data_IF_656533086201
#
_entry.id   IF_656533086201
#
_cell.length_a   1.000
_cell.length_b   1.000
_cell.length_c   1.000
_cell.angle_alpha   90.00
_cell.angle_beta   90.00
_cell.angle_gamma   90.00
#
_symmetry.space_group_name_H-M   'P 1'
#
loop_
_entity.id
_entity.type
_entity.pdbx_description
1 polymer ?
#
# COMPACT_ATOMS: atom_id res chain seq x y z
N UNK A 1 -8.24 -9.99 46.62
CA UNK A 1 -8.62 -9.46 45.00
C UNK A 1 -7.41 -8.99 43.81
N UNK A 2 -6.63 -9.98 43.39
CA UNK A 2 -5.40 -9.95 42.46
C UNK A 2 -5.83 -9.05 41.34
N UNK A 3 -5.32 -7.58 41.17
CA UNK A 3 -5.09 -7.37 40.14
C UNK A 3 -3.67 -7.84 39.00
N UNK A 4 -4.17 -8.58 37.69
CA UNK A 4 -3.14 -9.01 37.30
C UNK A 4 -3.99 -8.76 35.47
N UNK A 5 -3.44 -8.17 34.68
CA UNK A 5 -1.95 -7.85 33.81
C UNK A 5 -2.59 -7.88 32.44
N UNK A 6 -2.69 -6.62 31.90
CA UNK A 6 -2.38 -6.35 30.22
C UNK A 6 -1.53 -6.93 30.29
N UNK A 7 -1.34 -7.98 29.24
CA UNK A 7 0.07 -8.52 28.66
C UNK A 7 -0.47 -8.44 26.98
N UNK A 8 -0.05 -7.57 26.21
CA UNK A 8 0.28 -7.00 25.32
C UNK A 8 1.25 -8.17 24.67
N UNK A 9 1.19 -8.85 23.59
CA UNK A 9 1.87 -9.84 23.19
C UNK A 9 2.35 -8.83 21.79
N UNK A 10 3.49 -7.88 21.17
CA UNK A 10 4.59 -7.65 20.56
C UNK A 10 5.50 -8.88 20.47
N UNK A 11 5.53 -9.65 19.65
CA UNK A 11 6.52 -10.50 18.77
C UNK A 11 7.69 -9.53 18.16
N UNK A 12 8.67 -9.32 18.81
CA UNK A 12 9.97 -8.90 18.22
C UNK A 12 10.52 -9.73 17.24
N UNK A 13 10.59 -9.65 16.05
CA UNK A 13 11.24 -10.01 15.13
C UNK A 13 12.74 -9.35 15.02
N UNK A 14 13.80 -9.77 15.25
CA UNK A 14 15.37 -9.16 15.34
C UNK A 14 15.57 -9.73 13.80
N UNK A 15 16.01 -9.35 13.28
CA UNK A 15 16.74 -9.12 12.15
C UNK A 15 17.85 -8.11 11.93
N UNK A 16 19.41 -8.53 11.42
CA UNK A 16 20.47 -8.28 12.03
C UNK A 16 20.74 -6.65 10.85
N UNK A 17 21.14 -5.39 11.57
CA UNK A 17 21.49 -4.01 10.90
C UNK A 17 21.99 -4.21 9.61
N UNK A 18 21.29 -3.93 7.86
CA UNK A 18 22.34 -3.53 7.45
C UNK A 18 22.82 -1.67 7.60
N UNK A 19 23.70 -1.63 6.88
CA UNK A 19 24.08 -0.25 7.22
C UNK A 19 22.98 0.96 6.81
N UNK A 20 22.60 1.81 7.08
CA UNK A 20 21.63 2.73 6.53
C UNK A 20 22.62 3.77 6.11
N UNK A 21 22.64 4.09 4.53
CA UNK A 21 22.79 5.55 3.87
C UNK A 21 21.77 6.10 3.77
N UNK A 22 21.70 7.40 3.98
CA UNK A 22 20.70 8.12 4.55
C UNK A 22 20.31 8.72 3.01
N UNK A 23 19.51 8.19 2.12
CA UNK A 23 18.62 8.45 0.95
C UNK A 23 17.71 7.45 0.99
N UNK A 24 17.14 6.57 2.11
CA UNK A 24 15.34 6.54 2.20
C UNK A 24 15.06 7.63 2.02
N UNK A 25 14.48 8.55 0.70
CA UNK A 25 13.22 9.14 0.70
C UNK A 25 12.32 8.16 0.75
N UNK A 26 11.25 8.10 2.02
CA UNK A 26 10.28 7.11 2.30
C UNK A 26 9.02 7.38 1.28
N UNK A 27 9.12 6.44 0.74
CA UNK A 27 8.17 6.01 -0.67
C UNK A 27 6.81 5.89 -0.21
N UNK A 28 5.78 6.91 -0.15
CA UNK A 28 4.98 6.88 0.31
C UNK A 28 4.42 5.24 0.49
N UNK A 29 4.13 4.11 1.06
CA UNK A 29 3.73 3.56 1.14
C UNK A 29 2.11 3.03 0.58
N UNK A 30 1.95 2.39 -0.51
CA UNK A 30 0.39 2.63 -0.75
C UNK A 30 -0.50 2.19 0.44
N UNK A 31 -1.14 2.44 0.69
CA UNK A 31 -2.18 2.03 1.68
C UNK A 31 -3.22 0.86 1.08
N UNK A 32 -3.16 0.05 1.62
CA UNK A 32 -4.24 -1.19 1.27
C UNK A 32 -5.18 -1.64 2.46
N UNK A 33 -4.27 -1.33 3.87
CA UNK A 33 -4.98 -1.50 5.31
C UNK A 33 -5.39 0.10 5.69
N UNK A 34 -6.91 0.16 6.58
CA UNK A 34 -7.16 0.90 6.81
C UNK A 34 -6.77 1.44 8.78
N UNK A 35 -6.82 2.44 9.27
CA UNK A 35 -6.10 2.72 10.25
C UNK A 35 -6.82 1.84 11.46
N UNK A 36 -7.88 1.04 11.56
CA UNK A 36 -8.00 0.25 11.96
C UNK A 36 -7.34 -1.42 11.88
N UNK A 37 -6.70 -1.55 11.02
CA UNK A 37 -6.31 -2.73 10.56
C UNK A 37 -7.21 -3.71 9.78
N UNK A 38 -8.21 -2.48 9.02
CA UNK A 38 -9.47 -3.37 7.88
C UNK A 38 -8.75 -3.42 6.54
N UNK A 39 -9.18 -4.03 6.05
CA UNK A 39 -8.50 -4.07 4.52
C UNK A 39 -9.42 -2.85 4.07
N UNK A 40 -8.85 -2.34 2.91
CA UNK A 40 -9.05 -1.11 2.09
C UNK A 40 -9.91 -1.28 0.71
N UNK A 41 -11.14 -1.15 0.60
CA UNK A 41 -12.03 -1.60 -0.47
C UNK A 41 -11.48 -1.43 -1.53
N UNK A 42 -11.51 -2.29 -2.70
CA UNK A 42 -10.74 -2.12 -4.20
C UNK A 42 -11.12 -0.75 -4.50
N UNK A 43 -12.34 -0.48 -4.49
CA UNK A 43 -12.96 0.93 -4.93
C UNK A 43 -11.88 2.51 -4.10
N UNK A 44 -12.01 2.26 -2.86
CA UNK A 44 -11.45 3.25 -1.99
C UNK A 44 -9.77 3.19 -2.57
N UNK A 45 -9.16 2.50 -2.75
CA UNK A 45 -7.82 1.92 -2.95
C UNK A 45 -7.72 2.40 -4.37
N UNK A 46 -8.23 2.26 -5.57
CA UNK A 46 -8.48 3.09 -7.05
C UNK A 46 -8.78 4.55 -6.65
N UNK A 47 -9.77 4.87 -6.19
CA UNK A 47 -9.89 6.28 -6.00
C UNK A 47 -8.54 7.13 -4.82
N UNK A 48 -7.75 6.90 -3.84
CA UNK A 48 -6.66 6.97 -3.26
C UNK A 48 -5.52 7.35 -4.81
N UNK A 49 -4.82 6.32 -5.33
CA UNK A 49 -4.28 6.09 -6.26
C UNK A 49 -4.54 7.39 -7.66
N UNK A 50 -5.65 7.48 -8.17
CA UNK A 50 -6.03 8.71 -8.94
C UNK A 50 -6.07 9.80 -8.15
N UNK A 51 -6.48 9.95 -7.04
CA UNK A 51 -6.26 11.51 -6.12
C UNK A 51 -4.91 11.84 -5.89
N UNK A 52 -3.56 10.86 -5.68
CA UNK A 52 -2.93 10.84 -5.57
C UNK A 52 -2.17 11.05 -7.66
N UNK A 53 -2.60 10.88 -8.54
CA UNK A 53 -1.99 11.11 -9.65
C UNK A 53 -2.31 12.30 -10.15
N UNK A 54 -3.30 13.20 -9.50
CA UNK A 54 -3.63 14.81 -9.66
C UNK A 54 -2.39 15.49 -9.31
N UNK A 55 -1.93 14.94 -8.09
CA UNK A 55 -0.44 16.09 -8.06
C UNK A 55 0.73 15.75 -8.16
N UNK A 56 1.19 14.22 -8.27
CA UNK A 56 2.09 13.76 -8.61
C UNK A 56 2.00 12.36 -10.49
N UNK A 57 2.64 13.07 -11.59
CA UNK A 57 2.69 12.41 -12.51
C UNK A 57 3.27 11.51 -12.45
N UNK A 58 2.47 10.40 -13.62
CA UNK A 58 3.57 9.04 -13.66
C UNK A 58 4.99 9.64 -14.18
N UNK A 59 5.80 8.83 -13.84
CA UNK A 59 7.35 8.54 -14.90
C UNK A 59 6.88 8.04 -16.18
N UNK A 60 5.89 6.96 -16.18
CA UNK A 60 5.34 6.24 -17.48
C UNK A 60 3.79 6.07 -17.31
N UNK A 61 2.83 7.09 -18.14
CA UNK A 61 1.80 7.09 -18.33
C UNK A 61 1.16 5.88 -18.91
N UNK A 62 2.09 5.24 -19.46
CA UNK A 62 1.22 3.76 -20.34
C UNK A 62 1.58 2.43 -19.89
N UNK A 63 2.57 2.80 -18.96
CA UNK A 63 2.42 1.71 -18.18
C UNK A 63 1.58 1.61 -16.72
N UNK A 64 1.69 2.91 -16.15
CA UNK A 64 0.33 3.35 -15.05
C UNK A 64 -0.75 2.90 -15.54
N UNK A 65 -1.52 3.24 -17.18
CA UNK A 65 -2.73 3.08 -17.15
C UNK A 65 -2.66 1.32 -17.89
N UNK A 66 -1.63 0.71 -17.80
CA UNK A 66 -1.70 -0.79 -18.26
C UNK A 66 -1.89 -1.46 -16.47
N UNK A 67 -1.21 -0.70 -15.48
CA UNK A 67 -1.87 -1.41 -14.94
C UNK A 67 -3.03 -1.17 -13.64
N UNK A 68 -3.23 0.17 -14.06
CA UNK A 68 -4.95 0.33 -13.66
C UNK A 68 -5.40 0.38 -14.14
N UNK A 69 -5.52 -0.73 -15.56
CA UNK A 69 -6.51 -1.66 -15.76
C UNK A 69 -6.41 -2.75 -15.51
N UNK A 70 -5.31 -3.70 -15.50
CA UNK A 70 -5.29 -5.03 -14.49
C UNK A 70 -6.10 -4.61 -13.18
N UNK A 71 -5.67 -3.56 -12.21
CA UNK A 71 -6.06 -3.33 -11.11
C UNK A 71 -7.72 -4.01 -11.30
N UNK A 72 -7.91 -2.52 -12.27
CA UNK A 72 -9.36 -2.83 -11.96
C UNK A 72 -10.54 -3.89 -12.46
N UNK A 73 -9.42 -4.31 -13.61
CA UNK A 73 -10.17 -5.93 -14.15
C UNK A 73 -9.90 -7.11 -12.95
N UNK A 74 -9.27 -6.90 -11.68
CA UNK A 74 -8.72 -7.80 -10.58
C UNK A 74 -9.85 -7.18 -9.31
N UNK A 75 -10.42 -6.07 -8.90
CA UNK A 75 -11.13 -5.22 -8.43
C UNK A 75 -12.60 -6.10 -8.92
N UNK A 76 -13.26 -5.94 -10.12
CA UNK A 76 -14.33 -6.31 -11.00
C UNK A 76 -14.48 -7.44 -10.60
N UNK A 77 -13.42 -8.69 -10.34
CA UNK A 77 -13.36 -9.72 -9.77
C UNK A 77 -13.19 -10.81 -8.84
N UNK A 78 -13.84 -9.63 -7.88
CA UNK A 78 -13.79 -9.63 -6.57
C UNK A 78 -12.34 -10.40 -5.76
N UNK A 79 -10.75 -9.68 -6.62
CA UNK A 79 -9.79 -10.42 -6.33
C UNK A 79 -8.68 -9.34 -5.61
N UNK A 80 -9.30 -8.75 -4.77
CA UNK A 80 -9.00 -7.16 -3.88
C UNK A 80 -7.05 -7.50 -4.10
N UNK A 81 -7.04 -8.88 -3.80
CA UNK A 81 -5.12 -8.71 -3.24
C UNK A 81 -4.42 -9.15 -4.70
N UNK A 82 -4.95 -9.64 -5.56
CA UNK A 82 -4.39 -8.95 -7.10
C UNK A 82 -4.65 -7.35 -7.45
N UNK A 83 -5.27 -7.12 -7.20
CA UNK A 83 -5.79 -5.83 -7.22
C UNK A 83 -4.62 -4.38 -6.94
N UNK A 84 -4.76 -4.69 -5.37
CA UNK A 84 -3.74 -4.18 -4.51
C UNK A 84 -2.20 -4.20 -5.30
N UNK A 85 -1.81 -5.23 -5.86
CA UNK A 85 -0.42 -5.67 -6.23
C UNK A 85 -0.08 -4.39 -7.25
N UNK A 86 -1.24 -4.33 -8.41
CA UNK A 86 -1.32 -3.75 -9.28
C UNK A 86 -1.21 -2.05 -9.25
N UNK A 87 -2.47 -1.84 -8.12
CA UNK A 87 -2.35 -0.21 -7.70
C UNK A 87 -1.42 0.02 -7.01
N UNK A 88 -0.53 -0.91 -6.26
CA UNK A 88 0.81 -0.55 -5.78
C UNK A 88 1.68 -0.39 -6.62
N UNK A 89 2.03 -0.83 -7.66
CA UNK A 89 2.94 -0.70 -8.60
C UNK A 89 2.95 0.26 -9.40
N UNK A 90 1.22 0.74 -9.77
CA UNK A 90 0.97 2.30 -10.34
C UNK A 90 1.18 3.00 -9.71
N UNK A 91 1.22 3.19 -8.14
CA UNK A 91 1.33 4.52 -7.38
C UNK A 91 2.94 4.53 -7.32
N UNK A 92 3.72 3.09 -7.41
CA UNK A 92 5.24 3.55 -7.36
C UNK A 92 5.88 3.92 -8.70
N UNK A 93 5.04 4.77 -9.57
CA UNK A 93 5.02 5.70 -10.81
C UNK A 93 5.32 6.71 -10.73
N UNK A 94 4.70 7.12 -9.70
CA UNK A 94 4.07 8.76 -9.18
C UNK A 94 4.81 9.48 -9.02
N UNK A 95 5.51 10.55 -9.20
CA UNK A 95 6.38 11.84 -8.81
C UNK A 95 5.93 12.86 -8.55
#
# INVERSE_FOLDING_TARGET
MRKLATTLLIATLVAPSAALTPAMAASAAFAVTNADGSPVSCEDALKALRTSATTQHPTDQAKYDELVSKGMDRCNADDDKRADGFFADAFALLK
#
